data_IF_550586714316
#
_entry.id   IF_550586714316
#
_cell.length_a   1.000
_cell.length_b   1.000
_cell.length_c   1.000
_cell.angle_alpha   90.00
_cell.angle_beta   90.00
_cell.angle_gamma   90.00
#
_symmetry.space_group_name_H-M   'P 1'
#
loop_
_entity.id
_entity.type
_entity.pdbx_description
1 polymer ?
#
# COMPACT_ATOMS: atom_id res chain seq x y z
N UNK A 1 -22.39 -3.33 17.55
CA UNK A 1 -21.89 -4.16 16.32
C UNK A 1 -20.62 -4.12 16.72
N UNK A 2 -19.84 -5.51 17.21
CA UNK A 2 -18.51 -5.77 17.38
C UNK A 2 -17.89 -5.49 16.30
N UNK A 3 -16.76 -4.48 16.32
CA UNK A 3 -15.87 -3.88 15.83
C UNK A 3 -14.90 -5.35 15.62
N UNK A 4 -14.58 -5.89 14.58
CA UNK A 4 -13.76 -7.06 14.29
C UNK A 4 -12.18 -6.50 14.91
N UNK A 5 -11.17 -7.41 15.46
CA UNK A 5 -9.71 -6.16 16.10
C UNK A 5 -9.26 -5.65 15.19
N UNK A 6 -7.78 -6.15 15.99
CA UNK A 6 -6.89 -5.28 15.60
C UNK A 6 -6.29 -5.73 14.11
N UNK A 7 -6.12 -4.99 13.08
CA UNK A 7 -5.43 -5.30 12.15
C UNK A 7 -4.00 -5.66 12.15
N UNK A 8 -2.70 -6.35 11.80
CA UNK A 8 -1.71 -6.62 12.05
C UNK A 8 -1.36 -5.44 11.17
N UNK A 9 0.28 -4.77 11.82
CA UNK A 9 0.97 -3.80 10.55
C UNK A 9 0.97 -4.87 9.23
N UNK A 10 1.65 -3.49 8.77
CA UNK A 10 2.62 -4.38 7.36
C UNK A 10 3.37 -4.62 7.47
N UNK A 11 4.40 -5.29 7.04
CA UNK A 11 5.46 -5.53 7.20
C UNK A 11 6.43 -5.20 5.69
N UNK A 12 6.74 -4.08 6.38
CA UNK A 12 7.70 -3.48 4.67
C UNK A 12 8.82 -4.11 4.53
N UNK A 13 9.58 -5.38 5.26
CA UNK A 13 10.42 -6.02 4.96
C UNK A 13 10.19 -6.72 4.05
N UNK A 14 8.66 -7.51 3.41
CA UNK A 14 8.15 -8.18 2.84
C UNK A 14 7.37 -7.64 2.11
N UNK A 15 7.60 -6.62 1.03
CA UNK A 15 6.98 -5.99 0.38
C UNK A 15 6.32 -6.79 -0.58
N UNK A 16 6.52 -7.87 -1.25
CA UNK A 16 5.89 -8.60 -2.37
C UNK A 16 3.79 -9.29 -1.53
N UNK A 17 4.20 -8.92 -0.12
CA UNK A 17 2.98 -9.60 0.46
C UNK A 17 2.12 -7.91 0.62
N UNK A 18 2.00 -7.36 -0.36
CA UNK A 18 1.32 -6.15 0.15
C UNK A 18 -0.20 -6.19 -0.84
N UNK A 19 0.04 -6.97 -1.48
CA UNK A 19 -1.65 -7.61 -2.37
C UNK A 19 -2.55 -8.15 -1.21
N UNK A 20 -1.76 -8.93 -0.57
CA UNK A 20 -2.28 -9.84 0.40
C UNK A 20 -2.75 -9.02 1.58
N UNK A 21 -1.49 -7.89 1.59
CA UNK A 21 -2.42 -7.00 3.00
C UNK A 21 -3.32 -6.17 2.31
N UNK A 22 -3.41 -5.79 1.33
CA UNK A 22 -4.79 -4.69 0.77
C UNK A 22 -6.11 -5.52 1.10
N UNK A 23 -5.81 -7.23 0.46
CA UNK A 23 -6.98 -7.35 0.42
C UNK A 23 -7.80 -7.44 2.14
N UNK A 24 -6.80 -8.11 3.02
CA UNK A 24 -7.20 -8.14 4.59
C UNK A 24 -7.81 -6.57 4.98
N UNK A 25 -7.11 -5.36 4.86
CA UNK A 25 -7.96 -4.09 4.94
C UNK A 25 -9.27 -3.84 4.06
N UNK A 26 -9.25 -4.22 2.73
CA UNK A 26 -10.48 -3.86 2.13
C UNK A 26 -11.35 -4.70 2.88
N UNK A 27 -11.19 -6.17 3.26
CA UNK A 27 -12.06 -7.05 4.27
C UNK A 27 -12.77 -6.36 5.74
N UNK A 28 -11.57 -5.89 6.50
CA UNK A 28 -11.51 -5.14 7.54
C UNK A 28 -12.59 -3.61 7.75
N UNK A 29 -12.56 -3.37 5.84
CA UNK A 29 -13.15 -2.19 5.70
C UNK A 29 -14.97 -2.64 5.78
N UNK A 30 -15.28 -3.67 5.41
CA UNK A 30 -16.15 -4.14 4.63
C UNK A 30 -17.05 -4.87 6.02
N UNK A 31 -16.53 -5.34 6.57
CA UNK A 31 -16.73 -5.84 7.89
C UNK A 31 -16.93 -4.52 8.93
N UNK A 32 -16.33 -3.69 9.14
CA UNK A 32 -16.57 -2.36 9.79
C UNK A 32 -17.68 -1.66 9.32
N UNK A 33 -18.08 -2.06 7.67
CA UNK A 33 -19.13 -0.81 7.28
C UNK A 33 -18.73 0.47 7.06
N UNK A 34 -17.39 0.67 6.94
CA UNK A 34 -16.39 1.68 6.43
C UNK A 34 -16.37 2.27 4.96
N UNK A 35 -18.03 2.92 5.43
CA UNK A 35 -18.33 3.59 3.84
C UNK A 35 -18.06 4.92 3.00
N UNK A 36 -17.83 5.73 3.97
CA UNK A 36 -16.48 6.78 3.13
C UNK A 36 -15.80 6.35 3.00
N UNK A 37 -15.39 7.14 2.24
CA UNK A 37 -13.65 6.94 1.46
C UNK A 37 -12.87 8.17 1.70
N UNK A 38 -13.42 8.69 3.03
CA UNK A 38 -12.20 9.78 3.93
C UNK A 38 -11.70 8.98 4.99
N UNK A 39 -13.26 7.89 5.29
CA UNK A 39 -12.71 7.10 6.70
C UNK A 39 -12.42 6.01 5.80
N UNK A 40 -12.02 5.36 4.92
CA UNK A 40 -11.41 4.26 4.23
C UNK A 40 -9.49 4.61 4.18
N UNK A 41 -9.62 5.57 3.76
CA UNK A 41 -8.14 6.48 3.67
C UNK A 41 -7.07 6.34 5.03
N UNK A 42 -8.29 7.35 6.12
CA UNK A 42 -7.71 7.50 7.25
C UNK A 42 -7.70 6.22 8.26
N UNK A 43 -8.71 5.09 8.37
CA UNK A 43 -8.10 3.65 8.32
C UNK A 43 -7.21 3.03 7.53
N UNK A 44 -6.61 3.01 6.77
CA UNK A 44 -5.84 2.32 6.00
C UNK A 44 -4.28 3.12 6.65
N UNK A 45 -4.14 4.00 7.00
CA UNK A 45 -3.41 5.07 7.31
C UNK A 45 -2.67 4.37 9.18
N UNK A 46 -3.94 4.45 9.45
CA UNK A 46 -3.80 3.79 11.08
C UNK A 46 -3.40 2.44 11.05
N UNK A 47 -4.07 1.45 10.04
CA UNK A 47 -3.66 0.17 10.25
C UNK A 47 -2.42 -0.21 9.73
N UNK A 48 -1.87 0.41 8.37
CA UNK A 48 -0.49 0.13 7.91
C UNK A 48 0.67 0.03 8.96
N UNK A 49 0.78 0.43 9.83
CA UNK A 49 1.68 0.84 10.69
C UNK A 49 2.95 2.21 10.58
N UNK A 50 3.59 2.42 11.29
CA UNK A 50 4.84 3.59 11.58
C UNK A 50 5.60 3.70 9.86
N UNK A 51 6.15 2.63 9.73
CA UNK A 51 7.48 2.46 8.29
C UNK A 51 6.35 2.56 7.21
N UNK A 52 5.61 1.64 6.85
CA UNK A 52 4.14 2.21 5.91
C UNK A 52 3.47 3.57 5.83
N UNK A 53 3.90 4.07 6.89
CA UNK A 53 2.96 5.49 7.05
C UNK A 53 4.22 6.42 6.41
N UNK A 54 5.51 6.58 6.95
CA UNK A 54 6.53 7.56 6.78
C UNK A 54 6.82 7.27 5.13
N UNK A 55 6.73 6.05 4.28
CA UNK A 55 7.08 5.75 2.93
C UNK A 55 5.34 6.73 2.15
N UNK A 56 4.36 6.46 2.88
CA UNK A 56 2.99 7.31 1.99
C UNK A 56 3.41 8.32 2.48
N UNK A 57 4.13 8.94 3.35
CA UNK A 57 4.06 10.54 3.69
C UNK A 57 5.35 11.07 2.38
N UNK A 58 6.61 10.36 2.86
CA UNK A 58 7.45 10.57 1.46
C UNK A 58 7.40 10.34 0.62
N UNK A 59 6.21 10.02 0.05
CA UNK A 59 5.45 9.58 -1.38
C UNK A 59 4.84 10.73 -2.03
N UNK A 60 4.30 11.05 -1.14
CA UNK A 60 2.90 12.02 -1.28
C UNK A 60 3.56 13.37 -1.19
N UNK A 61 4.61 13.84 -0.31
CA UNK A 61 4.92 15.22 -0.11
C UNK A 61 5.51 15.98 -1.29
N UNK A 62 4.44 17.43 -1.28
CA UNK A 62 4.28 17.96 -0.37
C UNK A 62 3.04 18.17 0.15
N UNK A 63 2.08 17.17 -0.35
CA UNK A 63 0.57 17.07 -0.10
C UNK A 63 0.22 16.43 0.74
N UNK A 64 -0.51 16.81 1.34
CA UNK A 64 -1.16 16.27 2.80
C UNK A 64 -1.96 15.27 2.47
N UNK A 65 -1.40 13.34 3.09
CA UNK A 65 -2.02 12.51 3.30
C UNK A 65 -3.69 12.44 3.51
N UNK A 66 -3.82 13.46 4.00
CA UNK A 66 -5.65 13.52 4.67
C UNK A 66 -6.39 14.48 3.28
N UNK A 67 -5.36 14.65 2.13
CA UNK A 67 -6.11 14.73 1.34
C UNK A 67 -6.71 13.60 -0.16
N UNK A 68 -5.27 13.05 0.26
CA UNK A 68 -5.50 11.62 -1.06
C UNK A 68 -6.96 10.30 -1.08
N UNK A 69 -7.24 10.20 -1.98
CA UNK A 69 -7.99 9.08 -1.79
C UNK A 69 -7.67 8.07 -1.79
N UNK A 70 -8.12 7.07 -0.81
CA UNK A 70 -8.09 5.91 -0.60
C UNK A 70 -7.86 4.94 -1.84
N UNK A 71 -8.34 4.78 -3.10
CA UNK A 71 -7.43 4.52 -4.48
C UNK A 71 -6.36 5.47 -4.98
N UNK A 72 -6.12 6.33 -4.57
CA UNK A 72 -4.83 6.46 -4.71
C UNK A 72 -3.68 5.98 -3.55
N UNK A 73 -3.68 6.13 -2.61
CA UNK A 73 -3.14 5.93 -1.56
C UNK A 73 -3.19 4.03 -1.85
N UNK A 74 -3.86 2.92 -2.16
CA UNK A 74 -3.35 2.30 -2.54
C UNK A 74 -2.73 1.98 -3.67
N UNK A 75 -2.71 2.77 -4.77
CA UNK A 75 -2.37 2.79 -6.09
C UNK A 75 -0.73 2.94 -5.70
N UNK A 76 -0.26 4.27 -5.06
CA UNK A 76 1.22 4.72 -4.93
C UNK A 76 1.83 3.66 -4.20
N UNK A 77 1.11 3.20 -3.22
CA UNK A 77 2.07 2.17 -2.07
C UNK A 77 1.72 0.54 -3.06
N UNK A 78 1.09 0.07 -3.87
CA UNK A 78 1.71 -0.86 -4.82
C UNK A 78 2.70 -0.19 -5.70
N UNK A 79 2.74 0.37 -6.25
CA UNK A 79 3.88 0.65 -6.77
C UNK A 79 5.44 1.04 -6.62
N UNK A 80 4.78 1.37 -4.85
CA UNK A 80 6.33 1.65 -4.34
C UNK A 80 7.27 0.35 -3.77
N UNK A 81 5.94 -0.56 -3.41
CA UNK A 81 6.02 -1.74 -2.75
C UNK A 81 6.55 -3.18 -4.06
N UNK A 82 5.47 -3.22 -4.96
CA UNK A 82 5.63 -3.89 -6.47
C UNK A 82 5.91 -2.76 -7.48
N UNK A 83 6.99 -2.50 -7.58
CA UNK A 83 7.54 -1.64 -9.00
C UNK A 83 7.46 -2.66 -10.15
N UNK A 84 6.17 -1.72 -11.27
CA UNK A 84 5.66 -3.08 -12.24
C UNK A 84 7.17 -2.58 -12.84
N UNK A 85 7.70 -3.85 -13.27
CA UNK A 85 8.89 -4.51 -13.86
C UNK A 85 8.46 -3.60 -15.24
N UNK A 86 9.45 -2.45 -15.55
CA UNK A 86 9.71 -2.12 -16.72
C UNK A 86 9.86 -2.65 -18.00
N UNK A 87 9.68 -3.04 -18.90
CA UNK A 87 10.38 -3.84 -20.38
C UNK A 87 11.92 -3.79 -20.22
N UNK A 88 12.36 -2.42 -20.06
CA UNK A 88 14.24 -2.06 -20.05
C UNK A 88 14.67 -3.26 -19.27
N UNK A 89 14.47 -3.42 -18.32
CA UNK A 89 15.29 -4.20 -17.35
C UNK A 89 15.67 -5.41 -17.48
N UNK A 90 14.69 -6.36 -18.69
CA UNK A 90 14.91 -7.43 -19.53
C UNK A 90 16.06 -7.26 -20.51
N UNK A 91 16.20 -6.10 -20.94
CA UNK A 91 17.25 -6.24 -21.80
C UNK A 91 18.62 -6.72 -21.41
N UNK A 92 19.20 -5.66 -20.16
CA UNK A 92 20.35 -6.12 -19.49
C UNK A 92 20.39 -7.03 -18.76
N UNK A 93 19.53 -8.08 -18.80
CA UNK A 93 20.15 -9.62 -18.62
C UNK A 93 20.49 -10.41 -19.37
N UNK A 94 20.19 -9.74 -20.47
CA UNK A 94 20.83 -10.71 -21.78
C UNK A 94 21.92 -10.41 -22.63
N UNK A 95 22.61 -9.07 -21.96
CA UNK A 95 24.14 -8.63 -22.65
C UNK A 95 24.90 -9.27 -21.64
N UNK A 96 24.91 -9.81 -20.54
CA UNK A 96 25.55 -10.20 -19.47
C UNK A 96 25.98 -11.68 -19.61
N UNK A 97 25.25 -12.86 -20.61
CA UNK A 97 25.49 -14.09 -20.69
C UNK A 97 26.51 -14.20 -22.02
N UNK A 98 26.72 -13.34 -22.79
CA UNK A 98 27.11 -13.19 -24.39
C UNK A 98 28.97 -13.02 -24.30
N UNK A 99 29.93 -12.73 -22.99
CA UNK A 99 30.64 -12.50 -23.46
C UNK A 99 31.75 -13.99 -23.05
#
# INVERSE_FOLDING_TARGET
MAKIGRLSEFDVSHPERWESYAARVENYLKVNQVREESLKASTLLCVCGQDAFEIAENLEAPVPLDSVSYADLKKLLKEHFQPKMSVIAWHHTFEQRDQ
#
